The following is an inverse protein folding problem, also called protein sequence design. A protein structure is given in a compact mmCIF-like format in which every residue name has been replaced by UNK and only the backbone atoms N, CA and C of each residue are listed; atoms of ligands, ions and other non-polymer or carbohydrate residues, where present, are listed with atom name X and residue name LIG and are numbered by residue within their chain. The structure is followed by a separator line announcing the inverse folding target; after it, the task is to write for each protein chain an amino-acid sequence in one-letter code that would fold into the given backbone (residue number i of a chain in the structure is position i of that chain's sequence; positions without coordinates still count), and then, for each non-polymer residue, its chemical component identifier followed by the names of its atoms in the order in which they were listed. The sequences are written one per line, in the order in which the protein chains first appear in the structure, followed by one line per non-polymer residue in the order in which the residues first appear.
data_IF_228453058017
#
_entry.id   IF_228453058017
#
_cell.length_a   1.000
_cell.length_b   1.000
_cell.length_c   1.000
_cell.angle_alpha   90.00
_cell.angle_beta   90.00
_cell.angle_gamma   90.00
#
_symmetry.space_group_name_H-M   'P 1'
#
loop_
_entity.id
_entity.type
_entity.pdbx_description
1 polymer ?
#
# COMPACT_ATOMS: atom_id res chain seq x y z
N UNK A 1 -10.22 11.14 4.41
CA UNK A 1 -9.53 10.36 4.91
C UNK A 1 -8.15 10.61 4.87
N UNK A 2 -7.38 11.86 4.04
CA UNK A 2 -5.98 12.34 3.77
C UNK A 2 -6.52 13.76 5.04
N UNK A 3 -7.44 14.16 5.13
CA UNK A 3 -7.04 15.53 6.13
C UNK A 3 -7.67 14.78 7.53
N UNK A 4 -8.64 13.64 7.65
CA UNK A 4 -8.44 13.29 9.16
C UNK A 4 -7.26 12.37 9.98
N UNK A 5 -6.24 11.82 9.32
CA UNK A 5 -5.66 11.40 9.25
C UNK A 5 -4.09 12.85 9.45
N UNK A 6 -4.37 13.84 8.46
CA UNK A 6 -3.15 15.29 8.45
C UNK A 6 -3.47 15.60 10.12
N UNK A 7 -5.04 15.87 10.42
CA UNK A 7 -5.34 16.69 11.69
C UNK A 7 -4.96 15.57 12.54
N UNK A 8 -4.35 14.00 12.83
CA UNK A 8 -3.95 13.87 14.14
C UNK A 8 -2.24 13.84 14.74
N UNK A 9 -2.09 14.66 13.36
CA UNK A 9 -0.28 14.51 12.79
C UNK A 9 -0.29 16.33 13.79
N UNK A 10 1.26 15.80 14.14
CA UNK A 10 1.89 17.56 14.24
C UNK A 10 2.00 18.16 13.30
N UNK A 11 2.34 19.56 13.02
CA UNK A 11 2.12 20.25 11.82
C UNK A 11 3.21 19.86 11.23
N UNK A 12 4.33 19.98 11.91
CA UNK A 12 5.62 19.51 11.06
C UNK A 12 5.72 18.06 10.53
N UNK A 13 4.76 16.74 10.58
CA UNK A 13 5.39 15.55 10.24
C UNK A 13 4.30 15.96 8.97
N UNK A 14 5.31 15.07 7.82
CA UNK A 14 4.97 14.98 6.78
C UNK A 14 4.37 13.36 6.23
N UNK A 15 3.58 13.22 5.42
CA UNK A 15 2.58 12.56 5.00
C UNK A 15 3.10 12.32 3.56
N UNK A 16 3.23 10.62 3.21
CA UNK A 16 4.04 9.64 2.42
C UNK A 16 2.57 9.08 2.18
N UNK A 17 1.66 9.27 1.15
CA UNK A 17 0.42 9.07 0.56
C UNK A 17 1.14 7.16 -0.15
N UNK A 18 0.21 6.22 -0.31
CA UNK A 18 0.69 5.12 -0.87
C UNK A 18 -0.08 5.27 -1.80
N UNK A 19 0.07 4.94 -3.34
CA UNK A 19 -0.74 5.15 -4.62
C UNK A 19 -0.31 3.81 -5.18
N UNK A 20 0.45 2.97 -4.76
CA UNK A 20 1.30 1.81 -5.58
C UNK A 20 -0.07 0.59 -5.90
N UNK A 21 0.36 -0.44 -6.88
CA UNK A 21 -0.74 -1.19 -7.46
C UNK A 21 -2.17 -0.70 -7.92
N UNK A 22 -1.76 0.36 -8.78
CA UNK A 22 -3.20 1.31 -9.25
C UNK A 22 -4.10 1.71 -8.26
N UNK A 23 -3.06 2.70 -7.41
CA UNK A 23 -4.18 3.05 -6.61
C UNK A 23 -4.72 1.97 -5.13
N UNK A 24 -4.21 0.65 -4.87
CA UNK A 24 -5.20 0.01 -3.99
C UNK A 24 -6.44 -0.84 -5.69
N UNK A 25 -5.87 -0.27 -6.41
CA UNK A 25 -7.16 -1.05 -7.34
C UNK A 25 -8.49 0.48 -7.71
N UNK A 26 -8.17 1.48 -6.97
CA UNK A 26 -9.14 2.65 -7.40
C UNK A 26 -8.93 3.75 -8.52
N UNK A 27 -7.18 3.72 -9.15
CA UNK A 27 -7.29 4.24 -10.16
C UNK A 27 -5.89 5.32 -9.55
N UNK A 28 -4.63 5.19 -9.83
CA UNK A 28 -3.50 5.74 -9.36
C UNK A 28 -3.38 7.11 -9.94
N UNK A 29 -3.63 7.45 -10.97
CA UNK A 29 -3.58 9.40 -11.10
C UNK A 29 -4.98 10.03 -10.58
N UNK A 30 -6.26 9.76 -10.38
CA UNK A 30 -7.02 10.33 -9.91
C UNK A 30 -6.46 10.91 -8.62
N UNK A 31 -6.48 9.58 -8.04
CA UNK A 31 -5.51 9.79 -6.27
C UNK A 31 -4.27 10.66 -6.09
N UNK A 32 -3.82 10.50 -7.11
CA UNK A 32 -2.40 10.75 -7.15
C UNK A 32 -2.32 12.65 -7.40
N UNK A 33 -3.64 12.93 -8.27
CA UNK A 33 -3.99 14.72 -8.67
C UNK A 33 -4.48 14.69 -7.38
N UNK A 34 -5.67 14.32 -6.62
CA UNK A 34 -6.01 14.87 -5.84
C UNK A 34 -5.30 14.93 -4.47
N UNK A 35 -4.62 14.01 -4.40
CA UNK A 35 -3.03 14.60 -3.15
C UNK A 35 -2.58 15.31 -3.38
N UNK A 36 -1.86 15.43 -4.53
CA UNK A 36 -1.11 16.43 -5.17
C UNK A 36 -1.86 17.89 -4.43
N UNK A 37 -3.09 18.09 -5.08
CA UNK A 37 -3.98 19.38 -4.99
C UNK A 37 -4.38 19.83 -3.09
N UNK A 38 -4.01 18.56 -2.58
CA UNK A 38 -4.79 18.61 -1.24
C UNK A 38 -3.08 19.36 -0.28
N UNK A 39 -2.07 19.23 -0.98
CA UNK A 39 -0.81 19.20 -0.91
C UNK A 39 -0.25 18.18 0.37
N UNK A 40 -0.34 16.75 -0.36
CA UNK A 40 0.46 16.16 0.14
C UNK A 40 2.02 16.18 -0.10
N UNK A 41 2.47 15.50 1.18
CA UNK A 41 4.42 15.42 1.09
C UNK A 41 4.75 14.79 -0.06
N UNK A 42 4.40 13.45 0.02
CA UNK A 42 4.99 12.39 -0.30
C UNK A 42 3.69 11.79 -1.60
N UNK A 43 3.77 10.68 -2.40
CA UNK A 43 3.44 9.64 -3.22
C UNK A 43 4.16 8.44 -2.62
N UNK A 44 3.91 7.26 -3.05
CA UNK A 44 4.62 6.21 -2.76
C UNK A 44 4.12 5.07 -4.01
N UNK A 45 4.83 4.54 -4.66
CA UNK A 45 4.35 3.22 -5.63
C UNK A 45 4.93 2.34 -5.21
N UNK A 46 5.02 0.81 -5.82
CA UNK A 46 5.82 -0.15 -6.05
C UNK A 46 7.70 -0.17 -6.61
N UNK A 47 6.62 0.38 -8.11
CA UNK A 47 7.71 -0.37 -8.73
C UNK A 47 8.20 1.04 -9.90
N UNK A 48 9.07 0.90 -10.14
CA UNK A 48 9.74 2.80 -11.29
C UNK A 48 8.61 2.81 -12.55
N UNK A 49 7.78 1.77 -13.13
CA UNK A 49 6.83 1.69 -13.99
C UNK A 49 5.29 2.86 -13.57
N UNK A 50 4.86 2.64 -12.42
CA UNK A 50 3.76 3.28 -11.62
C UNK A 50 4.04 4.75 -11.90
N UNK A 51 5.67 4.96 -10.64
CA UNK A 51 6.04 6.01 -10.99
C UNK A 51 6.38 7.08 -11.97
N UNK A 52 6.71 6.47 -13.19
CA UNK A 52 6.93 6.93 -14.89
C UNK A 52 5.89 7.82 -15.33
N UNK A 53 4.36 6.48 -15.25
CA UNK A 53 3.07 7.00 -15.78
C UNK A 53 2.37 8.02 -14.86
N UNK A 54 3.09 8.19 -13.73
CA UNK A 54 2.09 9.27 -12.53
C UNK A 54 2.64 10.77 -13.13
N UNK A 55 4.55 10.76 -13.40
CA UNK A 55 5.16 11.69 -14.12
C UNK A 55 4.63 11.70 -15.58
N UNK A 56 4.07 11.28 -16.43
CA UNK A 56 3.86 11.55 -18.03
C UNK A 56 2.54 12.01 -17.83
N UNK A 57 1.34 11.60 -16.52
CA UNK A 57 0.39 12.55 -16.07
C UNK A 57 0.35 13.62 -15.69
N UNK A 58 1.62 14.25 -14.75
CA UNK A 58 1.83 15.58 -15.08
C UNK A 58 1.94 15.51 -13.22
N UNK A 59 2.05 14.74 -12.78
CA UNK A 59 2.25 14.31 -11.15
C UNK A 59 3.71 14.92 -11.24
N UNK A 60 4.05 16.09 -10.21
CA UNK A 60 5.30 16.75 -9.53
C UNK A 60 5.83 16.40 -8.62
N UNK A 61 5.06 16.22 -7.36
CA UNK A 61 5.28 16.01 -6.43
C UNK A 61 6.65 14.91 -5.86
N UNK A 62 7.55 14.42 -4.59
CA UNK A 62 8.41 13.68 -4.67
C UNK A 62 7.69 11.97 -4.35
N UNK A 63 7.84 10.93 -5.51
CA UNK A 63 7.40 9.65 -5.43
C UNK A 63 8.43 9.08 -5.08
N UNK A 64 8.37 8.25 -4.10
CA UNK A 64 8.99 7.41 -3.66
C UNK A 64 9.01 6.07 -4.19
N UNK A 65 10.03 5.20 -4.65
CA UNK A 65 9.20 3.83 -4.86
C UNK A 65 10.16 2.58 -4.31
N UNK A 66 9.28 1.68 -3.85
CA UNK A 66 9.14 0.69 -2.74
C UNK A 66 9.93 -0.26 -3.25
N UNK A 67 9.76 -0.85 -4.36
CA UNK A 67 10.62 -1.86 -4.67
C UNK A 67 11.64 -1.61 -5.92
N UNK A 68 12.45 -1.00 -5.82
CA UNK A 68 13.21 -0.74 -7.07
C UNK A 68 14.03 -2.01 -7.56
N UNK A 69 14.24 -2.09 -9.14
CA UNK A 69 15.05 -2.96 -9.61
C UNK A 69 16.08 -2.36 -10.26
N UNK A 70 17.21 -3.13 -10.69
CA UNK A 70 18.27 -2.58 -11.12
C UNK A 70 18.11 -1.99 -12.67
N UNK A 71 17.39 -3.13 -13.28
CA UNK A 71 17.05 -2.84 -14.72
C UNK A 71 15.97 -1.68 -15.16
N UNK A 72 15.36 -1.13 -13.80
CA UNK A 72 14.59 0.19 -13.77
C UNK A 72 15.35 1.32 -13.22
N UNK A 73 16.74 1.37 -13.19
CA UNK A 73 17.54 3.21 -12.81
C UNK A 73 17.42 3.75 -14.24
N UNK A 74 17.74 3.63 -15.27
CA UNK A 74 17.30 4.64 -16.20
C UNK A 74 15.52 4.91 -15.97
N UNK A 75 14.77 4.60 -15.64
CA UNK A 75 13.24 4.83 -15.37
C UNK A 75 13.51 5.72 -14.30
N UNK A 76 13.98 5.48 -13.13
CA UNK A 76 14.27 5.67 -11.78
C UNK A 76 15.13 7.25 -12.06
N UNK A 77 16.01 7.95 -12.84
CA UNK A 77 16.50 8.84 -13.06
C UNK A 77 16.12 9.60 -13.98
N UNK A 78 15.83 9.40 -15.49
CA UNK A 78 14.37 10.00 -15.98
C UNK A 78 13.24 10.86 -15.68
N UNK A 79 12.90 9.97 -14.77
CA UNK A 79 11.32 10.58 -14.32
C UNK A 79 11.21 11.41 -12.77
N UNK A 80 13.10 11.35 -12.00
CA UNK A 80 13.27 11.48 -10.93
C UNK A 80 12.51 10.87 -9.88
N UNK A 81 12.18 10.14 -9.96
CA UNK A 81 11.49 8.93 -8.88
C UNK A 81 12.84 8.07 -7.38
N UNK A 82 12.05 8.35 -6.58
CA UNK A 82 13.46 8.59 -5.35
C UNK A 82 13.07 6.72 -4.97
N UNK A 83 14.39 5.90 -5.03
CA UNK A 83 14.17 4.38 -4.91
C UNK A 83 14.24 4.38 -3.31
N UNK A 84 13.87 3.51 -2.62
CA UNK A 84 14.00 2.61 -1.81
C UNK A 84 15.75 2.08 -1.83
N UNK A 85 16.46 1.78 -0.32
CA UNK A 85 17.65 1.26 -0.41
C UNK A 85 17.74 0.26 0.10
N UNK A 86 17.72 -0.97 0.09
CA UNK A 86 17.50 -2.11 0.63
C UNK A 86 18.81 -3.28 1.10
N UNK A 87 19.50 -2.96 0.33
CA UNK A 87 20.77 -3.97 0.37
C UNK A 87 22.64 -3.15 -0.14
N UNK A 88 23.00 -3.69 -0.38
CA UNK A 88 24.50 -3.18 -0.37
C UNK A 88 24.57 -3.51 -2.14
N UNK A 89 24.02 -4.25 -3.03
CA UNK A 89 24.14 -4.72 -4.29
C UNK A 89 22.98 -3.66 -4.89
N UNK A 90 21.78 -3.34 -4.68
CA UNK A 90 21.41 -2.32 -4.61
C UNK A 90 22.18 -0.56 -4.85
N UNK A 91 22.67 -0.56 -3.64
CA UNK A 91 23.48 0.71 -2.98
C UNK A 91 24.58 1.14 -4.18
N UNK A 92 25.15 -0.31 -3.88
CA UNK A 92 26.40 -0.02 -5.27
C UNK A 92 26.15 0.10 -6.63
N UNK A 93 24.98 -0.67 -6.98
CA UNK A 93 24.88 -0.52 -8.42
C UNK A 93 24.07 0.61 -9.01
N UNK A 94 23.46 1.50 -8.33
CA UNK A 94 22.46 2.53 -8.29
C UNK A 94 23.97 4.05 -8.70
N UNK A 95 24.78 3.86 -7.37
CA UNK A 95 26.12 4.71 -7.12
C UNK A 95 26.54 4.09 -8.66
N UNK A 96 26.95 3.29 -9.00
CA UNK A 96 27.55 2.92 -10.26
C UNK A 96 27.39 3.87 -11.77
N UNK A 97 25.85 2.96 -11.64
CA UNK A 97 24.87 3.64 -12.65
C UNK A 97 24.75 5.48 -12.79
N UNK A 98 24.88 5.79 -11.51
CA UNK A 98 24.37 7.45 -11.49
C UNK A 98 25.93 8.17 -11.82
N UNK A 99 26.91 7.22 -11.30
CA UNK A 99 27.94 7.71 -12.17
C UNK A 99 28.73 8.11 -13.25
N UNK A 100 28.61 7.03 -14.14
CA UNK A 100 28.06 7.25 -15.56
C UNK A 100 27.51 7.81 -16.32
N UNK A 101 26.36 8.28 -15.22
CA UNK A 101 25.42 8.87 -15.84
C UNK A 101 26.23 10.76 -15.66
N UNK A 102 26.75 10.88 -14.68
CA UNK A 102 27.07 12.67 -13.73
C UNK A 102 26.65 12.79 -12.83
N UNK A 103 26.07 12.05 -12.19
CA UNK A 103 24.90 12.36 -11.40
C UNK A 103 25.28 12.43 -10.51
N UNK A 104 24.72 13.79 -9.35
CA UNK A 104 25.05 14.20 -7.65
C UNK A 104 24.00 14.66 -6.93
N UNK A 105 23.98 14.11 -5.64
CA UNK A 105 23.10 14.11 -4.60
C UNK A 105 22.11 13.83 -5.31
N UNK A 106 21.46 12.66 -5.75
CA UNK A 106 20.26 11.87 -6.44
C UNK A 106 19.59 11.16 -5.09
N UNK A 107 18.34 11.44 -4.61
CA UNK A 107 17.26 11.61 -3.37
C UNK A 107 17.78 9.64 -2.99
N UNK A 108 17.80 9.28 -1.71
CA UNK A 108 17.21 8.02 -1.87
C UNK A 108 17.06 7.57 -0.70
N UNK A 109 16.10 6.63 -0.12
CA UNK A 109 15.60 6.36 1.06
C UNK A 109 16.01 4.68 1.90
N UNK A 110 16.81 5.13 3.16
CA UNK A 110 17.50 3.83 2.98
C UNK A 110 16.59 2.93 4.24
N UNK A 111 16.39 1.85 3.76
CA UNK A 111 15.54 0.90 4.68
C UNK A 111 16.03 -0.11 5.28
N UNK A 112 15.55 0.29 6.69
CA UNK A 112 15.89 -1.07 7.74
C UNK A 112 15.13 -1.72 7.72
N UNK A 113 15.71 -3.17 8.36
CA UNK A 113 14.99 -4.14 8.87
C UNK A 113 15.28 -4.31 10.34
N UNK A 114 13.86 -3.67 10.86
CA UNK A 114 14.18 -3.36 12.36
C UNK A 114 12.88 -4.81 12.99
N UNK A 115 12.86 -6.13 12.12
CA UNK A 115 11.90 -7.08 12.57
C UNK A 115 10.96 -7.63 11.73
N UNK A 116 10.46 -6.50 10.35
CA UNK A 116 9.70 -7.32 9.17
C UNK A 116 10.32 -8.37 8.33
N UNK A 117 11.58 -8.64 8.52
CA UNK A 117 12.52 -9.26 7.45
C UNK A 117 11.88 -9.84 5.99
N UNK A 118 11.86 -8.49 5.55
CA UNK A 118 11.26 -8.69 4.26
C UNK A 118 12.49 -7.48 3.28
N UNK A 119 12.73 -6.64 4.14
CA UNK A 119 13.74 -6.08 3.03
C UNK A 119 14.19 -5.06 3.98
N UNK A 120 15.76 -4.54 3.60
CA UNK A 120 16.57 -3.55 4.59
C UNK A 120 17.99 -4.28 5.20
N UNK A 121 18.59 -2.99 5.56
CA UNK A 121 20.12 -3.40 6.41
C UNK A 121 18.80 -3.73 7.58
N UNK A 122 19.83 -4.56 8.94
CA UNK A 122 20.34 -5.14 10.00
C UNK A 122 21.13 -4.24 10.80
N UNK A 123 20.93 -3.82 11.86
CA UNK A 123 21.59 -2.80 12.54
C UNK A 123 23.01 -3.02 12.26
N UNK A 124 23.30 -4.18 12.52
CA UNK A 124 24.92 -5.13 12.08
C UNK A 124 25.53 -4.23 10.79
N UNK A 125 24.64 -4.02 10.16
CA UNK A 125 25.65 -3.33 8.39
C UNK A 125 26.00 -1.97 8.54
N UNK A 126 25.14 -1.21 9.59
CA UNK A 126 25.12 0.21 9.38
C UNK A 126 26.31 1.34 9.35
N UNK A 127 27.42 0.56 9.84
CA UNK A 127 28.90 0.81 9.78
C UNK A 127 29.25 0.89 7.74
N UNK A 128 28.98 0.06 7.54
CA UNK A 128 29.36 -0.36 6.18
C UNK A 128 28.18 0.69 5.41
N UNK A 129 26.99 0.88 5.70
CA UNK A 129 26.34 1.77 4.63
C UNK A 129 26.55 3.48 5.22
N UNK A 130 27.17 3.74 6.00
CA UNK A 130 27.53 4.93 6.52
C UNK A 130 29.17 4.87 5.55
N UNK A 131 29.86 4.31 5.28
CA UNK A 131 31.07 4.38 4.99
C UNK A 131 30.85 4.45 3.48
N UNK A 132 30.11 3.54 2.73
CA UNK A 132 29.86 3.51 1.55
C UNK A 132 28.70 5.06 1.46
N UNK A 133 28.21 5.46 1.90
CA UNK A 133 27.66 6.89 1.57
C UNK A 133 28.28 7.64 1.65
N UNK A 134 29.15 7.72 2.63
CA UNK A 134 30.13 8.72 2.50
C UNK A 134 31.51 8.85 1.98
N UNK A 135 31.65 7.97 1.40
CA UNK A 135 32.73 7.52 0.25
C UNK A 135 32.31 7.99 -1.18
N UNK A 136 31.45 8.45 -1.45
CA UNK A 136 30.50 8.89 -2.83
C UNK A 136 29.87 10.27 -2.94
N UNK A 137 29.43 10.76 -3.92
CA UNK A 137 28.60 11.91 -3.94
C UNK A 137 27.67 11.98 -4.90
N UNK A 138 27.08 10.66 -5.75
CA UNK A 138 25.86 10.27 -6.55
C UNK A 138 24.66 10.48 -5.56
N UNK A 139 24.92 9.79 -4.52
CA UNK A 139 23.52 9.82 -3.66
C UNK A 139 23.39 10.15 -2.62
N UNK A 140 22.20 10.81 -2.54
CA UNK A 140 22.09 11.61 -0.62
C UNK A 140 20.72 10.42 -0.18
N UNK A 141 21.37 10.27 1.06
CA UNK A 141 19.91 9.35 1.93
C UNK A 141 19.59 10.68 2.47
N UNK A 142 18.25 10.79 1.90
CA UNK A 142 16.97 12.08 1.80
C UNK A 142 16.14 11.51 3.54
N UNK A 143 16.01 9.90 3.73
CA UNK A 143 14.83 9.78 4.49
C UNK A 143 16.03 7.92 4.76
N UNK A 144 15.61 7.78 6.25
CA UNK A 144 15.61 6.36 6.48
C UNK A 144 14.49 6.19 7.26
N UNK A 145 13.80 4.81 7.25
CA UNK A 145 12.66 3.82 7.95
C UNK A 145 12.66 2.68 7.72
N UNK A 146 11.80 2.27 8.84
CA UNK A 146 11.35 0.94 9.22
C UNK A 146 9.97 0.55 8.66
N UNK A 147 9.50 -0.54 8.76
CA UNK A 147 8.20 -0.95 8.61
C UNK A 147 7.78 -2.12 9.85
N UNK A 148 6.35 -1.73 10.38
CA UNK A 148 6.09 -2.58 11.53
C UNK A 148 5.33 -3.85 11.20
N UNK A 149 5.60 -4.61 11.61
CA UNK A 149 5.16 -6.38 11.50
C UNK A 149 3.97 -6.42 12.25
N UNK A 150 3.60 -6.15 13.10
CA UNK A 150 2.17 -6.14 13.46
C UNK A 150 1.76 -5.21 14.72
N UNK A 151 1.92 -3.65 13.95
CA UNK A 151 1.29 -2.77 14.49
C UNK A 151 -0.35 -2.31 14.49
N UNK A 152 -0.81 -3.31 13.73
CA UNK A 152 -2.65 -3.12 13.81
C UNK A 152 -3.19 -4.30 14.94
N UNK A 153 -2.34 -5.19 15.83
CA UNK A 153 -2.53 -6.08 16.90
C UNK A 153 -1.97 -5.88 18.04
N UNK A 154 -3.07 -5.36 19.22
CA UNK A 154 -2.42 -5.16 20.61
C UNK A 154 -1.28 -6.17 21.21
N UNK A 155 -1.64 -7.44 20.78
CA UNK A 155 -0.46 -8.83 21.37
C UNK A 155 0.78 -8.03 20.67
N UNK A 156 0.89 -7.19 19.71
CA UNK A 156 2.00 -7.54 19.16
C UNK A 156 3.19 -5.82 19.87
N UNK A 157 2.14 -5.16 20.82
CA UNK A 157 3.09 -4.03 21.11
C UNK A 157 4.31 -4.05 21.64
N UNK A 158 4.41 -4.90 22.45
CA UNK A 158 5.72 -5.12 22.79
C UNK A 158 6.94 -5.18 21.78
N UNK A 159 6.73 -5.95 21.05
CA UNK A 159 7.04 -6.43 19.64
C UNK A 159 7.31 -5.08 18.48
N UNK A 160 6.55 -4.51 18.64
CA UNK A 160 6.25 -3.07 17.73
C UNK A 160 7.31 -1.96 18.70
N UNK A 161 7.42 -1.84 19.72
CA UNK A 161 8.10 -1.06 20.82
C UNK A 161 9.98 -1.65 20.53
N UNK A 162 10.50 -2.99 20.25
CA UNK A 162 11.31 -3.75 19.67
C UNK A 162 12.13 -3.05 18.54
N UNK A 163 10.87 -3.08 17.57
CA UNK A 163 10.95 -2.62 16.46
C UNK A 163 11.25 -1.17 16.24
N UNK A 164 10.64 -0.39 16.92
CA UNK A 164 10.76 1.32 17.35
C UNK A 164 12.40 1.61 17.96
N UNK A 165 12.81 1.03 18.70
CA UNK A 165 14.13 0.57 19.18
C UNK A 165 15.49 0.51 18.68
N UNK A 166 14.91 -0.22 17.64
CA UNK A 166 16.18 -1.07 16.72
C UNK A 166 16.36 -0.16 15.76
N UNK A 167 15.22 0.78 15.18
CA UNK A 167 15.10 1.50 14.25
C UNK A 167 15.87 2.96 14.77
N UNK A 168 15.47 3.25 15.94
CA UNK A 168 15.88 4.30 16.46
C UNK A 168 17.54 4.35 16.70
N UNK A 169 17.97 3.60 17.11
CA UNK A 169 19.17 3.10 16.88
C UNK A 169 20.50 3.07 15.68
N UNK A 170 19.69 2.60 14.62
CA UNK A 170 19.96 2.21 13.47
C UNK A 170 19.95 3.55 12.82
N UNK A 171 18.93 4.55 12.64
CA UNK A 171 18.49 6.06 12.34
C UNK A 171 19.77 7.12 13.40
N UNK A 172 19.49 7.15 14.59
CA UNK A 172 20.35 8.01 15.19
C UNK A 172 22.11 7.58 15.08
N UNK A 173 22.34 6.19 14.46
CA UNK A 173 23.83 5.77 14.07
C UNK A 173 24.20 6.47 12.52
N UNK A 174 23.23 5.94 11.82
CA UNK A 174 23.22 7.01 10.26
C UNK A 174 23.08 8.52 10.43
N UNK A 175 22.17 9.33 11.22
CA UNK A 175 22.38 10.57 11.66
C UNK A 175 23.41 11.27 11.84
N UNK A 176 24.10 10.58 12.88
CA UNK A 176 25.30 11.32 14.02
C UNK A 176 26.62 11.18 12.34
N UNK A 177 26.64 10.10 11.60
CA UNK A 177 27.61 9.90 10.46
C UNK A 177 27.39 10.87 8.70
N UNK A 178 26.12 11.29 8.90
CA UNK A 178 25.48 12.27 7.91
C UNK A 178 25.94 14.07 8.06
N UNK A 179 26.10 14.39 7.05
CA UNK A 179 26.02 16.19 7.53
C UNK A 179 24.84 17.09 7.08
N UNK A 180 24.00 16.22 6.96
CA UNK A 180 22.93 16.60 6.48
C UNK A 180 21.68 15.69 7.42
N UNK A 181 20.44 16.74 7.80
CA UNK A 181 19.34 16.20 8.02
C UNK A 181 18.57 14.83 7.13
N UNK A 182 18.92 13.69 7.58
CA UNK A 182 17.70 12.78 7.33
C UNK A 182 16.60 12.33 8.12
N UNK A 183 15.62 12.44 7.05
CA UNK A 183 14.02 11.79 7.61
C UNK A 183 13.67 10.90 8.23
N UNK A 184 12.81 10.64 9.60
CA UNK A 184 13.12 9.37 9.43
C UNK A 184 11.06 9.07 9.82
N UNK A 185 11.40 7.71 9.31
CA UNK A 185 9.68 7.24 9.47
C UNK A 185 9.44 5.96 9.59
N UNK A 186 8.60 5.40 10.24
CA UNK A 186 8.31 3.71 10.80
C UNK A 186 7.02 3.90 10.96
N UNK A 187 5.98 4.64 11.00
CA UNK A 187 4.21 4.44 11.12
C UNK A 187 3.77 3.72 9.36
N UNK A 188 3.17 3.11 9.58
CA UNK A 188 1.85 2.85 8.45
C UNK A 188 0.96 3.38 9.35
N UNK A 189 -0.47 2.82 8.50
CA UNK A 189 -1.58 3.70 8.93
C UNK A 189 -2.08 3.35 10.39
N UNK A 190 -1.98 1.71 10.90
CA UNK A 190 -2.13 1.59 12.19
C UNK A 190 -1.70 1.91 12.97
N UNK A 191 0.00 2.13 12.83
CA UNK A 191 1.12 2.70 13.72
C UNK A 191 0.91 3.93 13.91
N UNK A 192 0.24 4.57 12.76
CA UNK A 192 -0.40 6.53 12.98
C UNK A 192 -1.62 6.57 13.98
N UNK A 193 -2.67 5.14 14.06
CA UNK A 193 -3.55 5.27 15.18
C UNK A 193 -3.41 5.33 16.23
N UNK A 194 -2.22 4.12 16.27
CA UNK A 194 -2.12 3.47 17.81
C UNK A 194 -0.91 4.27 18.42
N UNK A 195 0.33 4.62 17.87
CA UNK A 195 1.52 4.95 18.21
C UNK A 195 1.82 6.49 17.99
N UNK A 196 0.98 7.25 18.05
CA UNK A 196 1.12 8.97 17.51
C UNK A 196 2.54 9.40 18.33
N UNK A 197 3.11 9.26 19.15
CA UNK A 197 3.85 9.73 19.68
C UNK A 197 5.73 9.58 18.94
N UNK A 198 5.01 8.48 18.31
CA UNK A 198 6.30 8.36 17.06
C UNK A 198 6.40 8.48 15.84
N UNK A 199 5.49 9.64 15.56
CA UNK A 199 5.07 10.09 14.30
C UNK A 199 6.53 10.18 13.68
N UNK A 200 7.46 11.12 14.12
CA UNK A 200 8.65 11.15 13.64
C UNK A 200 8.81 12.38 12.49
N UNK A 201 9.59 12.47 11.48
CA UNK A 201 9.38 13.66 10.79
C UNK A 201 8.36 13.33 9.86
N UNK A 202 8.61 11.85 8.97
CA UNK A 202 7.16 11.62 8.20
C UNK A 202 6.08 10.41 8.79
N UNK A 203 4.96 10.10 8.42
CA UNK A 203 4.79 8.76 8.42
C UNK A 203 4.00 8.61 6.94
N UNK A 204 3.66 6.85 6.87
CA UNK A 204 3.13 6.31 5.64
C UNK A 204 1.67 5.29 5.71
N UNK A 205 1.07 6.84 4.96
CA UNK A 205 -0.69 6.65 4.97
C UNK A 205 -0.99 5.62 3.74
N UNK A 206 -1.43 4.43 4.26
CA UNK A 206 -2.01 3.39 3.30
C UNK A 206 -3.31 3.32 3.04
N UNK A 207 -3.48 1.89 3.79
CA UNK A 207 -5.28 1.37 3.51
C UNK A 207 -6.01 2.22 4.52
N UNK A 208 -5.54 3.12 5.12
CA UNK A 208 -6.95 3.96 5.75
C UNK A 208 -6.95 5.43 5.06
N UNK A 209 -6.29 5.65 3.78
CA UNK A 209 -6.30 6.20 3.14
C UNK A 209 -8.15 6.09 2.09
N UNK A 210 -7.62 4.73 1.37
CA UNK A 210 -8.91 3.93 1.21
C UNK A 210 -10.15 4.06 1.98
N UNK A 211 -10.07 4.28 3.33
CA UNK A 211 -11.23 3.77 4.12
C UNK A 211 -11.36 2.76 5.01
N UNK A 212 -10.67 1.98 5.04
CA UNK A 212 -10.12 1.16 5.70
C UNK A 212 -9.44 1.09 6.87
N UNK A 213 -10.23 0.20 8.18
CA UNK A 213 -9.43 0.58 9.03
C UNK A 213 -8.53 -0.88 9.40
N UNK A 214 -7.24 -1.09 9.71
CA UNK A 214 -6.18 -1.76 9.74
C UNK A 214 -6.80 -2.03 11.65
N UNK A 215 -7.30 -1.39 12.25
CA UNK A 215 -7.50 -1.70 13.59
C UNK A 215 -9.35 -1.92 13.81
N UNK A 216 -9.36 -2.81 15.21
CA UNK A 216 -11.15 -3.09 15.51
C UNK A 216 -11.63 -1.73 16.06
N UNK A 217 -10.96 -0.58 16.62
CA UNK A 217 -11.31 0.61 17.07
C UNK A 217 -12.14 1.24 15.73
N UNK A 218 -13.27 2.42 15.70
CA UNK A 218 -13.99 3.20 14.88
C UNK A 218 -12.63 4.25 15.13
N UNK A 219 -12.71 4.54 13.88
CA UNK A 219 -11.44 5.73 13.59
C UNK A 219 -12.03 6.83 12.96
N UNK A 220 -13.33 6.90 12.55
CA UNK A 220 -13.85 8.06 11.93
C UNK A 220 -13.85 7.86 10.23
N UNK A 221 -12.83 6.54 9.95
CA UNK A 221 -12.91 6.64 7.95
C UNK A 221 -14.20 6.91 6.98
N UNK A 222 -14.27 7.18 6.18
CA UNK A 222 -15.50 6.73 5.06
C UNK A 222 -14.76 6.03 3.65
N UNK A 223 -15.79 5.50 3.77
CA UNK A 223 -15.80 4.33 2.65
C UNK A 223 -15.79 5.47 1.24
N UNK A 224 -14.65 4.95 0.48
CA UNK A 224 -13.89 5.68 -0.21
C UNK A 224 -14.28 4.61 -1.75
N UNK A 225 -14.77 3.92 -2.34
CA UNK A 225 -15.13 2.88 -3.21
C UNK A 225 -16.55 1.83 -3.13
N UNK A 226 -16.71 2.20 -4.24
CA UNK A 226 -18.09 1.66 -4.11
C UNK A 226 -18.45 1.05 -5.81
N UNK A 227 -18.14 -0.66 -5.62
CA UNK A 227 -18.46 -2.11 -6.70
C UNK A 227 -20.26 -1.47 -6.79
N UNK A 228 -20.28 -1.64 -8.29
CA UNK A 228 -21.46 -1.91 -8.92
C UNK A 228 -21.37 -2.31 -9.68
N UNK A 229 -22.55 -3.43 -10.66
CA UNK A 229 -22.51 -4.39 -11.58
C UNK A 229 -24.18 -4.48 -11.85
N UNK A 230 -24.24 -4.96 -12.99
CA UNK A 230 -26.14 -4.99 -13.19
C UNK A 230 -26.80 -6.30 -13.39
N UNK A 231 -27.88 -6.56 -13.66
CA UNK A 231 -28.48 -7.50 -13.45
C UNK A 231 -28.39 -7.99 -15.00
N UNK A 232 -27.90 -9.48 -15.52
CA UNK A 232 -27.75 -9.94 -16.86
C UNK A 232 -29.72 -10.74 -16.96
N UNK A 233 -29.44 -11.67 -16.51
CA UNK A 233 -30.84 -12.15 -16.43
C UNK A 233 -31.46 -12.83 -15.15
N UNK A 234 -32.62 -12.90 -14.59
CA UNK A 234 -33.38 -13.32 -13.58
C UNK A 234 -34.08 -14.51 -14.14
N UNK A 235 -34.43 -16.00 -13.22
CA UNK A 235 -34.99 -16.82 -13.42
C UNK A 235 -35.76 -17.39 -12.27
N UNK A 236 -36.96 -17.75 -12.49
CA UNK A 236 -37.54 -18.76 -11.29
C UNK A 236 -37.19 -19.86 -11.64
N UNK A 237 -36.71 -20.49 -10.28
CA UNK A 237 -36.64 -21.97 -10.51
C UNK A 237 -37.23 -22.64 -9.47
N UNK A 238 -37.41 -23.89 -9.37
CA UNK A 238 -38.09 -24.77 -7.94
C UNK A 238 -37.55 -25.18 -7.32
N UNK A 239 -37.88 -25.35 -5.74
CA UNK A 239 -37.08 -26.02 -4.70
C UNK A 239 -36.82 -27.29 -5.60
N UNK A 240 -35.70 -27.66 -4.99
CA UNK A 240 -34.70 -29.22 -5.34
C UNK A 240 -33.29 -28.22 -6.64
N UNK A 241 -33.90 -27.73 -7.37
CA UNK A 241 -33.15 -26.86 -8.39
C UNK A 241 -31.50 -26.87 -8.11
N UNK A 242 -30.52 -26.77 -8.87
CA UNK A 242 -28.96 -26.36 -8.50
C UNK A 242 -29.01 -25.53 -9.37
N UNK A 243 -27.55 -25.27 -9.06
CA UNK A 243 -27.01 -23.51 -9.19
C UNK A 243 -25.55 -23.66 -9.36
N UNK A 244 -25.25 -23.82 -10.64
CA UNK A 244 -23.70 -23.41 -11.05
C UNK A 244 -22.53 -24.87 -11.34
N UNK A 245 -21.75 -24.35 -11.61
CA UNK A 245 -20.52 -25.85 -11.48
C UNK A 245 -20.48 -26.08 -10.39
N UNK A 246 -20.61 -28.36 -10.52
CA UNK A 246 -20.29 -28.68 -9.40
C UNK A 246 -22.05 -28.70 -8.59
N UNK A 247 -23.16 -28.30 -9.49
CA UNK A 247 -24.45 -28.22 -8.56
C UNK A 247 -24.59 -27.87 -7.21
N UNK A 248 -23.37 -27.06 -7.15
CA UNK A 248 -23.06 -26.43 -5.66
C UNK A 248 -24.01 -25.54 -4.68
N UNK A 249 -24.84 -24.96 -5.40
CA UNK A 249 -26.15 -24.19 -5.38
C UNK A 249 -27.15 -24.83 -5.13
N UNK A 250 -28.17 -25.37 -4.01
CA UNK A 250 -29.23 -26.35 -3.70
C UNK A 250 -30.21 -25.41 -3.57
N UNK A 251 -31.66 -25.34 -3.74
CA UNK A 251 -32.48 -24.43 -3.76
C UNK A 251 -33.47 -25.21 -2.72
N UNK A 252 -33.57 -24.82 -1.70
CA UNK A 252 -34.37 -25.26 -0.65
C UNK A 252 -36.06 -25.00 -0.62
N UNK A 253 -36.14 -24.28 -1.52
CA UNK A 253 -37.32 -23.47 -1.69
C UNK A 253 -37.35 -22.77 -3.47
N UNK A 254 -38.45 -22.34 -3.96
CA UNK A 254 -38.58 -21.81 -5.04
C UNK A 254 -38.05 -20.59 -5.44
N UNK A 255 -37.06 -20.17 -6.30
CA UNK A 255 -36.47 -18.71 -5.74
C UNK A 255 -36.55 -18.50 -7.18
N UNK A 256 -35.82 -16.42 -7.45
CA UNK A 256 -35.90 -15.74 -7.82
C UNK A 256 -34.37 -15.62 -8.23
N UNK A 257 -33.73 -16.53 -9.17
CA UNK A 257 -31.84 -16.43 -8.95
C UNK A 257 -31.44 -15.34 -10.82
N UNK A 258 -31.01 -14.16 -10.06
CA UNK A 258 -30.16 -13.38 -11.00
C UNK A 258 -29.08 -13.84 -11.38
N UNK A 259 -28.22 -13.52 -12.58
CA UNK A 259 -27.06 -13.74 -12.65
C UNK A 259 -26.54 -12.48 -12.94
N UNK A 260 -25.16 -12.04 -12.01
CA UNK A 260 -24.33 -10.65 -12.44
C UNK A 260 -22.56 -10.94 -13.00
N UNK A 261 -22.50 -9.53 -14.13
CA UNK A 261 -21.49 -10.02 -14.77
C UNK A 261 -20.49 -9.64 -14.12
N UNK A 262 -19.95 -10.62 -12.70
CA UNK A 262 -18.51 -10.08 -12.04
C UNK A 262 -18.46 -12.05 -11.66
N UNK A 263 -17.37 -12.52 -11.62
CA UNK A 263 -16.24 -13.40 -11.24
C UNK A 263 -15.02 -13.38 -10.61
N UNK A 264 -14.59 -14.33 -11.10
CA UNK A 264 -13.27 -14.46 -9.75
C UNK A 264 -12.09 -13.90 -10.58
N UNK A 265 -12.07 -13.77 -12.24
CA UNK A 265 -11.44 -13.22 -12.89
C UNK A 265 -11.36 -11.66 -12.93
N UNK A 266 -12.40 -10.83 -12.31
CA UNK A 266 -12.62 -9.54 -11.90
C UNK A 266 -11.66 -9.77 -10.75
N UNK A 267 -11.34 -10.64 -9.60
CA UNK A 267 -10.80 -10.50 -8.36
C UNK A 267 -11.95 -10.78 -7.52
N UNK A 268 -13.17 -11.36 -7.60
CA UNK A 268 -14.10 -11.90 -6.85
C UNK A 268 -13.77 -12.93 -6.15
N UNK A 269 -13.53 -13.71 -4.75
CA UNK A 269 -13.01 -14.15 -4.21
C UNK A 269 -13.90 -15.46 -4.14
N UNK A 270 -13.46 -16.22 -4.91
CA UNK A 270 -14.21 -17.59 -5.09
C UNK A 270 -14.52 -17.90 -3.60
N UNK A 271 -14.16 -18.07 -2.50
CA UNK A 271 -14.59 -18.32 -1.32
C UNK A 271 -16.17 -17.38 -1.10
N UNK A 272 -16.25 -16.26 -1.40
CA UNK A 272 -17.26 -15.75 -1.35
C UNK A 272 -19.03 -16.67 -2.21
N UNK A 273 -18.68 -17.30 -2.43
CA UNK A 273 -19.26 -18.07 -3.17
C UNK A 273 -20.53 -19.37 -2.06
N UNK A 274 -21.51 -19.73 -2.45
CA UNK A 274 -22.19 -21.20 -1.79
C UNK A 274 -23.11 -20.23 -0.66
N UNK A 275 -23.52 -19.47 -0.19
CA UNK A 275 -24.13 -18.31 0.19
C UNK A 275 -23.34 -17.35 1.59
N UNK A 276 -21.95 -17.44 1.44
CA UNK A 276 -20.78 -16.98 2.21
C UNK A 276 -21.04 -15.42 2.53
N UNK A 277 -20.57 -14.94 0.75
CA UNK A 277 -20.49 -13.64 0.32
C UNK A 277 -22.28 -13.28 0.07
N UNK A 278 -22.49 -11.83 0.05
CA UNK A 278 -23.76 -11.09 -0.70
C UNK A 278 -23.39 -10.06 -1.32
N UNK A 279 -24.10 -9.10 -1.86
CA UNK A 279 -24.36 -7.72 -2.48
C UNK A 279 -25.79 -7.29 -2.28
N UNK A 280 -25.98 -6.14 -2.27
CA UNK A 280 -27.15 -5.23 -2.20
C UNK A 280 -27.88 -5.10 -3.25
N UNK A 281 -28.78 -5.36 -3.51
CA UNK A 281 -29.95 -5.37 -4.31
C UNK A 281 -31.23 -4.25 -4.21
N UNK A 282 -31.70 -3.49 -4.39
CA UNK A 282 -33.03 -2.54 -4.20
C UNK A 282 -32.78 -2.29 -2.49
N UNK A 283 -31.30 -2.15 -1.58
CA UNK A 283 -31.18 -1.86 -0.45
C UNK A 283 -30.99 -2.88 0.12
N UNK A 284 -31.64 -4.73 -0.34
CA UNK A 284 -31.62 -5.55 -0.22
C UNK A 284 -30.46 -6.71 0.22
N UNK A 285 -30.28 -7.47 1.02
CA UNK A 285 -28.95 -8.23 0.67
C UNK A 285 -29.68 -9.77 0.09
N UNK A 286 -28.56 -9.96 -1.07
CA UNK A 286 -28.71 -11.32 -1.85
C UNK A 286 -28.10 -11.71 -1.79
N UNK A 287 -28.00 -13.16 -1.47
CA UNK A 287 -26.91 -14.51 -0.94
C UNK A 287 -26.13 -14.63 -2.57
N UNK A 288 -24.98 -14.88 -2.53
CA UNK A 288 -23.82 -15.29 -3.60
C UNK A 288 -24.51 -17.20 -3.97
N UNK A 289 -25.08 -17.78 -4.92
CA UNK A 289 -25.63 -18.85 -4.96
C UNK A 289 -24.89 -19.81 -6.03
N UNK A 290 -23.99 -21.08 -5.28
CA UNK A 290 -23.11 -21.70 -6.03
C UNK A 290 -21.92 -21.26 -5.80
N UNK A 291 -20.89 -22.01 -6.77
CA UNK A 291 -20.06 -21.52 -7.35
C UNK A 291 -19.80 -20.67 -7.52
N UNK A 292 -19.12 -19.23 -7.77
CA UNK A 292 -18.47 -18.39 -8.58
C UNK A 292 -17.83 -18.64 -9.86
N UNK A 293 -18.19 -18.08 -10.85
CA UNK A 293 -17.76 -18.64 -12.63
C UNK A 293 -16.73 -17.45 -12.60
N UNK A 294 -15.90 -17.80 -13.86
CA UNK A 294 -14.77 -16.44 -14.15
C UNK A 294 -15.51 -15.25 -14.09
N UNK A 295 -16.55 -15.18 -15.06
CA UNK A 295 -16.93 -13.28 -15.26
C UNK A 295 -18.23 -13.07 -14.64
N UNK A 296 -19.27 -14.26 -14.03
CA UNK A 296 -20.57 -13.92 -14.00
C UNK A 296 -20.60 -14.84 -12.21
N UNK A 297 -21.18 -14.48 -11.44
CA UNK A 297 -21.82 -15.14 -10.16
C UNK A 297 -23.76 -15.43 -10.18
N UNK A 298 -24.37 -16.23 -9.55
CA UNK A 298 -25.54 -15.88 -9.30
C UNK A 298 -25.79 -15.88 -7.94
N UNK A 299 -26.97 -15.08 -7.83
CA UNK A 299 -26.90 -14.50 -6.30
C UNK A 299 -28.87 -14.58 -6.43
N UNK A 300 -29.38 -15.39 -5.16
CA UNK A 300 -30.44 -15.23 -4.82
C UNK A 300 -31.87 -13.58 -4.48
N UNK A 301 -32.50 -13.47 -5.58
CA UNK A 301 -33.51 -12.37 -5.40
C UNK A 301 -34.62 -12.34 -5.41
N UNK A 302 -35.22 -13.66 -4.52
CA UNK A 302 -36.48 -13.65 -4.04
C UNK A 302 -37.04 -12.69 -3.47
N UNK A 303 -36.83 -12.33 -2.59
CA UNK A 303 -37.13 -11.46 -1.32
C UNK A 303 -36.50 -10.22 -1.49
#
# INVERSE_FOLDING_TARGET
NYNLFKSKLRPETKIICMVKAFGYGAGSYELAKTLQDRGADFLAVAVADEGAELRKAGITMPILVMNPEMSSFRTLFSYYLEPEIYSFELLRAIIAEGEKLGLAGYPVHIKIDSGMHRLGFEEKNMEQVVEILNDQTVVIARSVFSHFAGSDEKRFDDYSHRQIETFSRCADYLQQHSKHKILRHILNTAGILRFPEYQMDMVRLGIGLYGVSPIDTPCGLETVSTLKTTILQIKTLSAGETIGYGRKGVLSRDSRIAAIPIGYADGLDRHLGNGKGCVVVNGKRAAIVGNICMDVCMIDVTD
#
